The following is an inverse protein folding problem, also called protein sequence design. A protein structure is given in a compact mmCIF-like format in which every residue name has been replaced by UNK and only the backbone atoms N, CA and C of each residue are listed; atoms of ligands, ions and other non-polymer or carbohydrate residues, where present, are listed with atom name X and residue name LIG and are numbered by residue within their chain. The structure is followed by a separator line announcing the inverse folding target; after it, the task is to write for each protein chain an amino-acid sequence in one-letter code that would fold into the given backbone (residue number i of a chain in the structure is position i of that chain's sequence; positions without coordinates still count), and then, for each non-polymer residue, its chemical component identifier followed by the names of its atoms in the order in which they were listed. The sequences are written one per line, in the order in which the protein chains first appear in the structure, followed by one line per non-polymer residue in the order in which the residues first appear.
data_IF_089461927651
#
_entry.id   IF_089461927651
#
_cell.length_a   1.000
_cell.length_b   1.000
_cell.length_c   1.000
_cell.angle_alpha   90.00
_cell.angle_beta   90.00
_cell.angle_gamma   90.00
#
_symmetry.space_group_name_H-M   'P 1'
#
loop_
_entity.id
_entity.type
_entity.pdbx_description
1 polymer ?
#
# COMPACT_ATOMS: atom_id res chain seq x y z
N UNK A 1 -13.22 13.54 13.51
CA UNK A 1 -13.10 13.21 12.27
C UNK A 1 -11.88 12.40 12.20
N UNK A 2 -11.93 11.18 11.55
CA UNK A 2 -11.27 9.78 11.04
C UNK A 2 -10.42 9.34 10.09
N UNK A 3 -9.69 8.86 9.34
CA UNK A 3 -9.27 8.49 8.09
C UNK A 3 -8.92 6.65 7.59
N UNK A 4 -9.66 6.46 7.04
CA UNK A 4 -9.28 4.81 6.91
C UNK A 4 -8.42 4.68 5.44
N UNK A 5 -7.50 3.40 5.42
CA UNK A 5 -6.95 3.83 4.03
C UNK A 5 -7.77 2.68 3.32
N UNK A 6 -8.02 2.58 1.83
CA UNK A 6 -8.50 1.64 1.12
C UNK A 6 -6.80 0.73 0.27
N UNK A 7 -6.78 -0.13 0.73
CA UNK A 7 -7.32 -0.99 1.03
C UNK A 7 -6.78 -1.84 2.61
N UNK A 8 -6.78 -2.32 2.92
CA UNK A 8 -5.69 -3.87 3.60
C UNK A 8 -4.95 -4.48 2.91
N UNK A 9 -5.97 -5.06 2.11
CA UNK A 9 -5.66 -6.37 1.11
C UNK A 9 -5.71 -5.63 -0.38
N UNK A 10 -4.74 -6.58 -1.36
CA UNK A 10 -4.89 -6.47 -2.58
C UNK A 10 -6.19 -6.76 -2.76
N UNK A 11 -7.02 -6.51 -3.26
CA UNK A 11 -8.65 -7.18 -3.86
C UNK A 11 -8.53 -7.19 -5.18
N UNK A 12 -10.28 -7.56 -5.88
CA UNK A 12 -10.73 -7.50 -6.89
C UNK A 12 -11.62 -6.34 -6.93
N UNK A 13 -10.90 -5.47 -7.72
CA UNK A 13 -11.18 -4.12 -9.03
C UNK A 13 -12.18 -4.38 -9.87
N UNK A 14 -13.62 -5.06 -9.94
CA UNK A 14 -14.34 -4.61 -10.70
C UNK A 14 -14.24 -5.52 -11.96
N UNK A 15 -14.52 -4.67 -13.06
CA UNK A 15 -14.77 -4.67 -13.98
C UNK A 15 -12.65 -4.70 -14.70
N UNK A 16 -11.90 -4.42 -13.74
CA UNK A 16 -10.09 -4.48 -13.77
C UNK A 16 -9.90 -5.52 -13.04
N UNK A 17 -11.01 -6.54 -12.35
CA UNK A 17 -10.64 -8.08 -12.09
C UNK A 17 -9.25 -7.45 -10.91
N UNK A 18 -8.19 -8.52 -10.94
CA UNK A 18 -7.04 -8.26 -10.69
C UNK A 18 -5.89 -8.19 -10.40
N UNK A 19 -5.56 -7.20 -11.79
CA UNK A 19 -4.57 -6.54 -12.31
C UNK A 19 -4.60 -5.65 -11.26
N UNK A 20 -4.74 -4.08 -10.78
CA UNK A 20 -4.96 -3.36 -9.91
C UNK A 20 -4.53 -3.94 -8.66
N UNK A 21 -3.52 -3.10 -8.04
CA UNK A 21 -3.18 -3.45 -6.59
C UNK A 21 -2.94 -2.26 -5.86
N UNK A 22 -4.00 -2.00 -4.68
CA UNK A 22 -4.13 -1.37 -3.47
C UNK A 22 -4.02 -1.12 -2.08
N UNK A 23 -3.61 -2.64 -2.21
CA UNK A 23 -3.47 -3.04 -0.93
C UNK A 23 -2.07 -2.27 -0.02
N UNK A 24 -2.25 -2.08 1.13
CA UNK A 24 -1.50 -2.20 1.92
C UNK A 24 -0.36 -3.68 2.19
N UNK A 25 -0.91 -4.21 1.95
CA UNK A 25 -0.46 -5.92 1.77
C UNK A 25 -1.12 -6.38 0.81
N UNK A 26 -0.07 -7.11 -0.52
CA UNK A 26 -0.36 -7.78 -1.57
C UNK A 26 -0.71 -9.68 -0.80
N UNK A 27 -1.41 -9.98 -2.04
CA UNK A 27 -2.29 -11.69 -1.31
C UNK A 27 -1.11 -12.03 -3.04
N UNK A 28 -0.73 -13.26 -2.76
CA UNK A 28 -0.32 -14.43 -3.66
C UNK A 28 -2.29 -15.27 -3.15
N UNK A 29 -2.25 -15.22 -4.90
CA UNK A 29 -3.75 -15.91 -5.06
C UNK A 29 -3.44 -17.19 -5.36
N UNK A 30 -2.51 -17.84 -4.96
CA UNK A 30 -2.70 -19.42 -5.70
C UNK A 30 -2.57 -19.71 -3.73
N UNK A 31 -1.70 -19.07 -3.81
CA UNK A 31 -1.44 -19.84 -1.75
C UNK A 31 -1.72 -19.00 -0.88
N UNK A 32 -2.71 -18.06 -1.07
CA UNK A 32 -3.20 -17.10 -0.29
C UNK A 32 -2.27 -16.41 1.18
N UNK A 33 -0.86 -16.38 0.39
CA UNK A 33 0.49 -15.76 1.40
C UNK A 33 0.25 -14.17 1.42
N UNK A 34 0.46 -13.95 2.64
CA UNK A 34 0.07 -12.29 2.74
C UNK A 34 1.51 -11.63 2.85
N UNK A 35 1.98 -10.38 1.90
CA UNK A 35 3.21 -9.72 1.58
C UNK A 35 2.93 -8.20 2.35
N UNK A 36 2.97 -7.69 3.65
CA UNK A 36 3.35 -6.24 3.86
C UNK A 36 3.70 -5.75 3.31
N UNK A 37 3.52 -4.18 2.63
CA UNK A 37 4.09 -3.35 1.75
C UNK A 37 4.82 -2.67 2.81
N UNK A 38 6.02 -1.75 2.65
CA UNK A 38 6.67 -0.93 3.29
C UNK A 38 5.31 0.37 3.69
N UNK A 39 5.08 0.51 2.83
CA UNK A 39 3.39 1.66 2.71
C UNK A 39 2.36 0.80 4.20
N UNK A 40 2.67 -0.45 4.69
CA UNK A 40 1.62 -0.78 5.61
C UNK A 40 2.47 -0.39 7.04
N UNK A 41 3.54 -0.02 7.01
CA UNK A 41 4.71 0.21 8.23
C UNK A 41 4.57 1.48 8.43
N UNK A 42 4.97 1.94 7.32
CA UNK A 42 4.65 3.97 7.45
C UNK A 42 3.31 4.31 7.96
N UNK A 43 2.03 3.52 7.20
CA UNK A 43 0.84 4.06 7.72
C UNK A 43 0.49 3.81 9.54
N UNK A 44 1.11 2.69 9.86
CA UNK A 44 1.12 2.27 10.82
C UNK A 44 1.68 3.21 11.94
N UNK A 45 3.25 3.89 11.31
CA UNK A 45 4.21 4.74 12.23
C UNK A 45 3.53 6.03 12.32
N UNK A 46 2.63 6.63 11.45
CA UNK A 46 1.68 7.77 11.19
C UNK A 46 0.47 7.58 12.09
N UNK A 47 0.36 6.62 12.02
CA UNK A 47 -1.56 6.12 13.47
C UNK A 47 -0.58 6.35 14.99
N UNK A 48 0.54 5.80 14.83
CA UNK A 48 1.15 5.96 16.37
C UNK A 48 2.11 7.32 16.73
N UNK A 49 2.02 7.81 16.26
CA UNK A 49 2.70 9.65 15.44
C UNK A 49 1.49 10.15 16.26
N UNK A 50 0.13 9.97 15.42
CA UNK A 50 -0.47 10.84 15.21
C UNK A 50 -0.24 12.34 14.52
N UNK A 51 0.81 11.98 13.17
CA UNK A 51 1.37 13.20 12.77
C UNK A 51 1.66 12.29 11.12
N UNK A 52 1.93 13.38 10.34
CA UNK A 52 2.49 12.82 9.32
C UNK A 52 3.83 13.39 9.35
N UNK A 53 4.97 13.19 8.72
CA UNK A 53 6.34 13.37 8.74
C UNK A 53 6.76 14.17 7.37
N UNK A 54 7.53 14.88 7.33
CA UNK A 54 7.98 15.64 6.36
C UNK A 54 8.43 14.28 5.06
N UNK A 55 7.82 15.24 3.50
CA UNK A 55 8.09 14.01 2.88
C UNK A 55 9.24 13.95 2.37
N UNK A 56 10.00 14.78 2.57
CA UNK A 56 11.54 14.33 2.62
C UNK A 56 12.37 13.28 3.08
N UNK A 57 12.09 12.51 4.28
CA UNK A 57 12.19 11.15 4.90
C UNK A 57 11.41 10.03 5.09
N UNK A 58 10.42 10.44 4.10
CA UNK A 58 9.67 9.43 4.12
C UNK A 58 10.28 7.93 3.34
N UNK A 59 10.71 6.94 4.36
CA UNK A 59 10.77 5.44 4.24
C UNK A 59 10.61 4.87 2.75
N UNK A 60 9.37 5.69 2.33
CA UNK A 60 8.64 5.31 0.83
C UNK A 60 8.86 6.26 -0.28
N UNK A 61 10.12 6.61 -0.26
CA UNK A 61 10.46 7.51 -1.49
C UNK A 61 11.21 6.71 -2.28
N UNK A 62 11.57 5.63 -2.26
CA UNK A 62 12.40 4.68 -3.25
C UNK A 62 10.98 3.42 -3.72
N UNK A 63 9.99 3.70 -3.23
CA UNK A 63 9.13 2.55 -3.92
C UNK A 63 7.70 3.28 -4.99
N UNK A 64 7.62 4.62 -4.76
CA UNK A 64 7.31 5.37 -5.84
C UNK A 64 8.22 5.05 -7.26
N UNK A 65 9.22 5.47 -6.97
CA UNK A 65 9.81 5.60 -8.63
C UNK A 65 9.61 4.07 -9.14
N UNK A 66 9.80 2.76 -8.87
CA UNK A 66 9.57 1.76 -8.90
C UNK A 66 8.56 1.22 -9.66
N UNK A 67 7.21 1.77 -9.12
CA UNK A 67 6.12 1.43 -9.97
C UNK A 67 5.86 2.25 -10.65
N UNK A 68 6.45 3.84 -11.06
CA UNK A 68 6.25 4.39 -12.69
C UNK A 68 6.45 3.76 -14.26
N UNK A 69 6.80 2.49 -13.63
CA UNK A 69 7.50 2.09 -14.98
C UNK A 69 6.80 0.99 -15.39
N UNK A 70 6.03 0.17 -14.87
CA UNK A 70 4.84 -0.61 -14.93
C UNK A 70 3.96 -0.65 -15.45
N UNK A 71 3.53 0.04 -16.78
CA UNK A 71 2.26 0.14 -17.42
C UNK A 71 1.15 -1.06 -16.79
N UNK A 72 0.03 -1.11 -16.42
CA UNK A 72 -1.10 -1.66 -15.99
C UNK A 72 -1.24 -2.94 -16.79
#
# INVERSE_FOLDING_TARGET
RSYMYWSLLDNFEWALGYAPTFGLVGVDRQTFARHPRPSAAWLGSVARARAVGSAAGSPLAGEVAQRAGGGF
#
